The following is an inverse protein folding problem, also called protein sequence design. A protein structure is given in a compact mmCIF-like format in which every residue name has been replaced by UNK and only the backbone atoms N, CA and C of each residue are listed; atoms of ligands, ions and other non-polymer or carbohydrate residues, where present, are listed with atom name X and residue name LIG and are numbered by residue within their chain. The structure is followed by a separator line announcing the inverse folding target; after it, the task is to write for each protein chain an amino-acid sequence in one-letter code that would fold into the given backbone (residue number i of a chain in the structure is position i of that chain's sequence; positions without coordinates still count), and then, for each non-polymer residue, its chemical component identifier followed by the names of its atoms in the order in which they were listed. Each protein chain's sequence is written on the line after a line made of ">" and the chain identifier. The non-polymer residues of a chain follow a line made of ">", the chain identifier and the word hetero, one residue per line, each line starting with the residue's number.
data_IF_802103817398
#
_entry.id   IF_802103817398
#
_cell.length_a   1.000
_cell.length_b   1.000
_cell.length_c   1.000
_cell.angle_alpha   90.00
_cell.angle_beta   90.00
_cell.angle_gamma   90.00
#
_symmetry.space_group_name_H-M   'P 1'
#
loop_
_entity.id
_entity.type
_entity.pdbx_description
1 polymer ?
#
# COMPACT_ATOMS: atom_id res chain seq x y z
N UNK A 1 -1.98 -1.25 13.28
CA UNK A 1 -0.65 -2.28 12.89
C UNK A 1 -0.58 -2.70 11.54
N UNK A 2 0.11 -2.96 10.81
CA UNK A 2 -0.21 -2.81 9.43
C UNK A 2 1.13 -4.01 9.10
N UNK A 3 1.26 -4.64 8.33
CA UNK A 3 2.58 -5.41 7.46
C UNK A 3 2.50 -5.34 6.11
N UNK A 4 3.29 -6.09 5.54
CA UNK A 4 3.29 -6.16 4.22
C UNK A 4 4.34 -6.87 3.41
N UNK A 5 3.87 -7.82 2.58
CA UNK A 5 5.09 -7.85 1.40
C UNK A 5 5.33 -8.18 0.11
N UNK A 6 5.94 -8.13 -0.89
CA UNK A 6 5.81 -7.82 -2.42
C UNK A 6 7.49 -8.82 -2.26
N UNK A 7 7.29 -8.74 -3.76
CA UNK A 7 8.42 -9.08 -4.84
C UNK A 7 8.10 -8.01 -6.18
N UNK A 8 9.20 -8.67 -6.78
CA UNK A 8 9.62 -7.74 -8.10
C UNK A 8 10.52 -8.76 -9.08
N UNK A 9 10.50 -8.42 -10.29
CA UNK A 9 11.57 -8.67 -11.32
C UNK A 9 10.82 -8.12 -12.69
N UNK A 10 11.92 -7.69 -13.17
CA UNK A 10 11.91 -7.28 -14.34
C UNK A 10 12.11 -8.45 -15.89
N UNK A 11 12.44 -9.12 -15.19
CA UNK A 11 12.84 -10.58 -16.36
C UNK A 11 11.62 -11.79 -16.68
N UNK A 12 11.20 -11.70 -15.79
CA UNK A 12 10.42 -12.81 -15.07
C UNK A 12 8.75 -12.14 -15.16
N UNK A 13 7.14 -12.67 -15.81
CA UNK A 13 6.24 -12.00 -15.73
C UNK A 13 5.70 -12.76 -14.31
N UNK A 14 5.04 -11.93 -13.62
CA UNK A 14 5.05 -12.13 -12.38
C UNK A 14 3.15 -12.05 -12.41
N UNK A 15 2.76 -12.34 -13.43
CA UNK A 15 1.08 -12.00 -12.83
C UNK A 15 0.47 -13.33 -12.94
N UNK A 16 1.43 -14.82 -13.11
CA UNK A 16 0.92 -16.40 -12.59
C UNK A 16 1.66 -16.88 -11.12
N UNK A 17 2.32 -15.63 -10.77
CA UNK A 17 2.88 -16.10 -9.60
C UNK A 17 2.19 -15.03 -8.42
N UNK A 18 0.63 -14.96 -8.89
CA UNK A 18 0.11 -13.99 -7.22
C UNK A 18 -0.37 -14.84 -6.29
N UNK A 19 -0.58 -16.54 -6.45
CA UNK A 19 -0.73 -17.23 -5.69
C UNK A 19 0.26 -17.21 -4.42
N UNK A 20 1.49 -16.57 -4.77
CA UNK A 20 2.87 -16.60 -3.84
C UNK A 20 2.60 -15.14 -3.02
N UNK A 21 2.33 -14.40 -3.41
CA UNK A 21 2.10 -13.21 -2.58
C UNK A 21 0.56 -13.41 -2.14
N UNK A 22 -0.12 -14.17 -1.96
CA UNK A 22 -1.43 -14.20 -1.46
C UNK A 22 -0.93 -15.33 0.07
N UNK A 23 -0.34 -16.12 0.05
CA UNK A 23 0.26 -17.38 0.55
C UNK A 23 0.93 -16.74 1.60
N UNK A 24 2.22 -15.46 1.24
CA UNK A 24 2.84 -14.84 2.11
C UNK A 24 1.98 -13.73 2.81
N UNK A 25 0.93 -13.06 2.09
CA UNK A 25 0.24 -12.28 2.93
C UNK A 25 -0.71 -13.26 4.34
N UNK A 26 -1.06 -14.22 4.37
CA UNK A 26 -1.79 -15.00 4.64
C UNK A 26 -1.15 -15.82 5.98
N UNK A 27 -0.02 -15.29 6.16
CA UNK A 27 1.44 -16.44 7.03
C UNK A 27 1.45 -14.46 7.60
N UNK A 28 0.75 -13.08 7.54
CA UNK A 28 0.72 -12.64 8.67
C UNK A 28 -0.52 -12.33 9.14
N UNK A 29 -1.14 -12.85 9.13
CA UNK A 29 -2.70 -12.90 9.68
C UNK A 29 -2.44 -12.70 11.49
N UNK A 30 -3.37 -12.17 11.55
CA UNK A 30 -3.33 -11.13 12.74
C UNK A 30 -4.70 -11.73 13.48
N UNK A 31 -4.68 -11.59 15.11
CA UNK A 31 -5.83 -11.95 16.10
C UNK A 31 -6.56 -11.48 15.73
N UNK A 32 -7.91 -11.32 15.46
CA UNK A 32 -9.30 -10.81 15.56
C UNK A 32 -9.39 -10.54 13.71
N UNK A 33 -10.04 -9.07 13.39
CA UNK A 33 -10.34 -8.61 11.87
C UNK A 33 -9.45 -8.65 11.81
N UNK A 34 -8.99 -8.77 10.49
CA UNK A 34 -8.11 -8.01 9.71
C UNK A 34 -8.50 -7.76 8.18
N UNK A 35 -7.72 -6.41 7.72
CA UNK A 35 -7.89 -6.37 6.31
C UNK A 35 -6.93 -6.79 5.41
N UNK A 36 -7.25 -7.40 4.31
CA UNK A 36 -6.29 -7.64 3.23
C UNK A 36 -6.55 -7.02 1.81
N UNK A 37 -5.22 -6.22 1.30
CA UNK A 37 -5.23 -5.94 0.13
C UNK A 37 -4.26 -6.00 -0.88
N UNK A 38 -4.39 -5.86 -1.73
CA UNK A 38 -2.99 -6.37 -3.47
C UNK A 38 -3.10 -5.35 -4.37
N UNK A 39 -2.21 -5.48 -4.53
CA UNK A 39 -1.70 -4.71 -6.37
C UNK A 39 -0.96 -5.73 -7.07
N UNK A 40 -1.06 -5.93 -7.94
CA UNK A 40 -0.65 -6.89 -8.94
C UNK A 40 -0.56 -6.20 -10.52
N UNK A 41 0.83 -7.10 -10.80
CA UNK A 41 1.05 -6.60 -12.12
C UNK A 41 2.03 -7.32 -12.65
N UNK A 42 2.35 -7.85 -14.01
CA UNK A 42 3.52 -8.32 -14.53
C UNK A 42 4.98 -8.12 -13.94
N UNK A 43 5.18 -6.90 -13.14
CA UNK A 43 6.54 -6.57 -13.17
C UNK A 43 6.64 -6.79 -11.16
N UNK A 44 5.51 -6.83 -10.33
CA UNK A 44 5.10 -6.14 -9.07
C UNK A 44 4.21 -6.85 -8.75
N UNK A 45 3.84 -7.39 -7.40
CA UNK A 45 3.11 -7.77 -6.33
C UNK A 45 3.44 -7.62 -5.19
N UNK A 46 2.14 -6.69 -4.25
CA UNK A 46 1.84 -6.61 -3.40
C UNK A 46 1.35 -6.85 -2.76
N UNK A 47 1.25 -7.47 -1.26
CA UNK A 47 0.08 -7.54 -0.37
C UNK A 47 0.31 -6.96 0.46
N UNK A 48 -0.75 -6.16 1.74
CA UNK A 48 -1.03 -5.59 2.68
C UNK A 48 -1.71 -6.31 3.55
N UNK A 49 -1.81 -6.52 5.00
CA UNK A 49 -2.62 -6.93 6.31
C UNK A 49 -2.57 -5.65 7.00
N UNK A 50 -3.90 -5.41 7.59
CA UNK A 50 -4.05 -4.69 8.54
C UNK A 50 -5.03 -5.09 9.72
N UNK A 51 -4.78 -5.13 10.78
CA UNK A 51 -5.62 -5.27 11.71
C UNK A 51 -6.71 -4.17 11.75
N UNK A 52 -8.38 -4.60 11.67
CA UNK A 52 -9.08 -3.31 11.56
C UNK A 52 -9.12 -2.45 12.83
N UNK A 53 -9.53 -1.18 12.58
CA UNK A 53 -9.66 -0.48 14.06
C UNK A 53 -10.58 0.47 13.18
N UNK A 54 -11.15 1.18 14.21
CA UNK A 54 -12.22 2.05 14.26
C UNK A 54 -11.87 3.22 13.00
N UNK A 55 -10.72 3.44 13.00
CA UNK A 55 -10.56 5.06 11.98
C UNK A 55 -9.91 4.46 10.45
N UNK A 56 -10.21 2.94 10.11
CA UNK A 56 -9.70 2.83 9.01
C UNK A 56 -9.85 2.77 7.63
N UNK A 57 -10.94 3.43 7.70
CA UNK A 57 -11.71 3.73 6.09
C UNK A 57 -10.89 4.46 4.93
N UNK A 58 -9.62 5.27 5.39
CA UNK A 58 -9.32 6.02 4.59
C UNK A 58 -7.34 5.53 4.41
N UNK A 59 -7.69 4.36 5.17
CA UNK A 59 -5.90 3.62 5.62
C UNK A 59 -6.23 2.50 4.44
N UNK A 60 -6.59 2.17 3.52
CA UNK A 60 -6.73 0.90 3.00
C UNK A 60 -5.71 0.82 1.94
N UNK A 61 -4.86 -0.51 2.18
CA UNK A 61 -3.62 -0.36 1.30
C UNK A 61 -4.02 -1.90 0.75
N UNK A 62 -2.85 -1.63 -0.49
CA UNK A 62 -2.43 -0.31 -1.09
C UNK A 62 -3.14 0.25 -1.83
N UNK A 63 -2.42 1.48 -1.73
CA UNK A 63 -2.87 2.41 -2.07
C UNK A 63 -2.14 3.08 -3.47
N UNK A 64 -2.85 3.37 -4.53
CA UNK A 64 -2.76 4.07 -5.69
C UNK A 64 -2.94 5.28 -6.11
N UNK A 65 -2.72 6.21 -6.93
CA UNK A 65 -2.86 7.42 -7.55
C UNK A 65 -2.13 7.37 -8.74
N UNK A 66 -3.03 8.27 -9.03
CA UNK A 66 -2.34 8.47 -11.46
C UNK A 66 -2.26 9.70 -11.47
N UNK A 67 -0.80 10.02 -11.30
CA UNK A 67 -0.41 11.54 -11.95
C UNK A 67 0.14 11.43 -12.96
N UNK A 68 0.19 12.64 -13.93
CA UNK A 68 0.09 12.93 -15.04
C UNK A 68 0.89 11.24 -15.83
N UNK A 69 -0.04 10.61 -16.40
CA UNK A 69 -0.36 9.12 -16.87
C UNK A 69 0.94 8.21 -16.28
N UNK A 70 1.30 8.14 -14.83
CA UNK A 70 2.28 7.20 -14.60
C UNK A 70 0.92 7.15 -12.81
N UNK A 71 0.75 5.95 -12.83
CA UNK A 71 0.55 5.38 -11.59
C UNK A 71 1.51 4.74 -10.54
N UNK A 72 1.34 5.34 -9.38
CA UNK A 72 2.57 4.77 -7.58
C UNK A 72 1.13 4.56 -7.16
N UNK A 73 1.97 3.29 -6.90
CA UNK A 73 1.34 2.70 -5.89
C UNK A 73 2.13 2.27 -4.58
N UNK A 74 1.60 2.51 -3.43
CA UNK A 74 2.52 2.24 -2.33
C UNK A 74 1.69 1.19 -1.00
N UNK A 75 2.56 0.46 -0.07
CA UNK A 75 2.46 -0.16 0.72
C UNK A 75 3.71 0.79 1.67
N UNK A 76 2.30 0.89 2.90
CA UNK A 76 3.47 1.42 4.57
C UNK A 76 2.97 0.51 5.60
N UNK A 77 4.22 0.97 6.33
CA UNK A 77 3.49 0.35 8.07
C UNK A 77 4.44 1.24 8.71
N UNK A 78 4.18 1.71 9.59
CA UNK A 78 4.99 3.20 10.34
C UNK A 78 4.00 4.58 10.90
N UNK A 79 4.85 5.62 10.45
CA UNK A 79 4.60 6.81 10.85
C UNK A 79 5.30 8.12 10.56
N UNK A 80 4.52 8.79 9.93
CA UNK A 80 4.93 9.87 9.51
C UNK A 80 4.79 11.41 10.44
N UNK A 81 6.14 11.78 11.50
CA UNK A 81 5.97 11.98 12.78
C UNK A 81 5.65 13.97 12.50
N UNK A 82 5.92 14.22 10.76
CA UNK A 82 5.88 15.57 10.37
C UNK A 82 5.19 15.81 9.44
N UNK A 83 4.30 15.13 9.28
CA UNK A 83 2.88 14.76 7.82
C UNK A 83 2.98 16.06 7.36
N UNK A 84 2.21 17.10 8.59
CA UNK A 84 1.67 18.60 8.48
C UNK A 84 2.48 19.32 7.72
N UNK A 85 3.64 19.15 8.51
CA UNK A 85 4.77 20.06 7.33
C UNK A 85 5.21 19.67 6.02
N UNK A 86 5.30 18.22 5.78
CA UNK A 86 5.25 18.09 4.78
C UNK A 86 4.43 18.33 3.36
N UNK A 87 3.32 18.01 4.44
CA UNK A 87 1.81 18.51 3.59
C UNK A 87 1.98 19.86 3.16
N UNK A 88 2.43 21.17 3.87
CA UNK A 88 2.66 22.76 3.63
C UNK A 88 3.03 22.81 2.39
N UNK A 89 4.32 21.87 2.20
CA UNK A 89 5.60 22.08 1.55
C UNK A 89 4.70 21.91 0.56
N UNK A 90 4.49 20.48 0.35
CA UNK A 90 3.96 20.03 -1.02
C UNK A 90 2.60 21.05 -1.61
N UNK A 91 1.61 21.34 -0.70
CA UNK A 91 0.80 22.50 -0.94
C UNK A 91 1.14 23.99 -1.52
N UNK A 92 2.04 24.19 -0.98
CA UNK A 92 3.04 25.67 -1.48
C UNK A 92 3.63 25.08 -2.47
N UNK A 93 4.08 23.94 -3.10
CA UNK A 93 4.30 23.61 -4.61
C UNK A 93 3.60 23.59 -5.41
N UNK A 94 1.94 23.50 -5.29
CA UNK A 94 1.30 23.35 -5.74
C UNK A 94 0.40 21.79 -6.50
N UNK A 95 0.85 21.08 -5.45
CA UNK A 95 -0.15 19.61 -5.23
C UNK A 95 -0.82 19.78 -4.07
N UNK A 96 -2.05 19.16 -4.74
CA UNK A 96 -3.33 18.71 -4.32
C UNK A 96 -3.05 17.26 -3.17
N UNK A 97 -3.51 17.18 -2.22
CA UNK A 97 -3.68 16.09 -1.24
C UNK A 97 -5.20 15.53 -1.18
N UNK A 98 -5.31 14.15 -1.74
CA UNK A 98 -6.78 13.94 -2.00
C UNK A 98 -7.45 12.55 -0.63
N UNK A 99 -6.26 12.40 -0.48
CA UNK A 99 -6.28 11.80 0.63
C UNK A 99 -5.51 11.97 2.10
N UNK A 100 -6.19 11.58 3.51
CA UNK A 100 -5.66 11.67 4.68
C UNK A 100 -5.27 10.35 5.07
N UNK A 101 -3.91 10.49 5.46
CA UNK A 101 -2.89 9.40 6.60
C UNK A 101 -3.22 9.25 7.53
#
# INVERSE_FOLDING_TARGET
>A
MSDFVGFCSLEKDLSKDIHIVKDMNMKMQKRGLDEEGYFFNKSINLGHRTLITTNSENTKQPMSIKYQDTIYTIVYNGQIYNKDEIKKELEQLGYEFKRIF
#
